data_IF_303198383525
#
_entry.id   IF_303198383525
#
_cell.length_a   1.000
_cell.length_b   1.000
_cell.length_c   1.000
_cell.angle_alpha   90.00
_cell.angle_beta   90.00
_cell.angle_gamma   90.00
#
_symmetry.space_group_name_H-M   'P 1'
#
loop_
_entity.id
_entity.type
_entity.pdbx_description
1 polymer ?
#
# COMPACT_ATOMS: atom_id res chain seq x y z
N UNK A 1 -19.54 9.06 20.94
CA UNK A 1 -19.64 8.05 19.96
C UNK A 1 -21.43 8.26 19.27
N UNK A 2 -21.54 8.20 18.11
CA UNK A 2 -22.89 8.64 17.57
C UNK A 2 -23.64 7.21 17.05
N UNK A 3 -24.35 6.83 18.23
CA UNK A 3 -24.86 5.30 17.95
C UNK A 3 -25.83 5.51 17.46
N UNK A 4 -26.68 6.51 16.98
CA UNK A 4 -27.90 6.57 15.81
C UNK A 4 -27.21 5.79 14.44
N UNK A 5 -26.16 6.69 14.29
CA UNK A 5 -25.32 6.61 12.47
C UNK A 5 -25.62 4.98 13.12
N UNK A 6 -24.63 4.42 13.70
CA UNK A 6 -24.17 2.37 13.72
C UNK A 6 -25.17 1.76 13.17
N UNK A 7 -26.41 2.14 14.44
CA UNK A 7 -27.65 1.31 14.24
C UNK A 7 -28.10 1.07 12.44
N UNK A 8 -28.26 2.24 12.03
CA UNK A 8 -28.88 3.37 10.58
C UNK A 8 -27.61 2.36 9.76
N UNK A 9 -26.67 1.93 10.04
CA UNK A 9 -25.69 1.72 8.93
C UNK A 9 -25.94 0.08 8.86
N UNK A 10 -25.75 -0.72 10.25
CA UNK A 10 -26.44 -1.94 10.70
C UNK A 10 -27.39 -2.44 9.99
N UNK A 11 -28.44 -1.67 9.68
CA UNK A 11 -29.90 -1.94 8.95
C UNK A 11 -29.63 -2.04 7.85
N UNK A 12 -29.09 -0.78 7.17
CA UNK A 12 -28.82 -0.96 5.83
C UNK A 12 -28.08 -2.15 5.32
N UNK A 13 -27.03 -2.78 5.96
CA UNK A 13 -26.69 -3.70 5.81
C UNK A 13 -26.81 -5.04 5.71
N UNK A 14 -27.77 -5.18 6.75
CA UNK A 14 -28.64 -5.94 7.06
C UNK A 14 -29.46 -6.39 6.07
N UNK A 15 -30.21 -5.53 5.09
CA UNK A 15 -31.43 -5.37 3.84
C UNK A 15 -30.66 -5.74 2.81
N UNK A 16 -29.19 -5.77 2.89
CA UNK A 16 -28.42 -6.46 1.42
C UNK A 16 -28.75 -7.72 1.02
N UNK A 17 -28.78 -8.54 -0.49
CA UNK A 17 -28.77 -9.16 -0.28
C UNK A 17 -27.19 -9.90 -0.31
N UNK A 18 -26.48 -11.69 -0.78
CA UNK A 18 -25.95 -12.15 -0.56
C UNK A 18 -24.98 -11.82 -1.29
N UNK A 19 -24.97 -11.21 -2.49
CA UNK A 19 -24.19 -10.48 -3.81
C UNK A 19 -23.97 -9.72 -3.07
N UNK A 20 -24.58 -8.51 -2.80
CA UNK A 20 -24.38 -6.80 -3.02
C UNK A 20 -23.33 -7.17 -1.47
N UNK A 21 -23.72 -7.61 -0.32
CA UNK A 21 -22.62 -8.32 1.09
C UNK A 21 -21.42 -8.74 0.49
N UNK A 22 -21.17 -9.47 -0.47
CA UNK A 22 -19.95 -9.49 -1.02
C UNK A 22 -19.07 -8.48 -1.70
N UNK A 23 -20.06 -8.02 -2.37
CA UNK A 23 -19.54 -6.60 -2.70
C UNK A 23 -18.87 -5.58 -1.85
N UNK A 24 -19.57 -5.09 -0.76
CA UNK A 24 -19.70 -4.40 0.29
C UNK A 24 -18.63 -4.44 1.03
N UNK A 25 -18.29 -5.90 0.98
CA UNK A 25 -17.30 -6.31 2.52
C UNK A 25 -15.47 -6.53 1.56
N UNK A 26 -15.82 -6.54 -0.30
CA UNK A 26 -14.64 -6.52 -0.93
C UNK A 26 -14.19 -4.85 -1.16
N UNK A 27 -14.91 -4.02 -1.06
CA UNK A 27 -14.83 -2.59 -0.80
C UNK A 27 -14.21 -2.37 0.34
N UNK A 28 -15.32 -2.84 1.51
CA UNK A 28 -14.69 -2.31 2.93
C UNK A 28 -13.27 -2.29 3.49
N UNK A 29 -13.10 -3.74 2.97
CA UNK A 29 -11.84 -4.37 3.29
C UNK A 29 -10.75 -4.49 2.31
N UNK A 30 -11.07 -3.88 1.34
CA UNK A 30 -10.02 -3.06 0.20
C UNK A 30 -8.86 -2.82 1.04
N UNK A 31 -7.61 -3.47 0.73
CA UNK A 31 -6.20 -3.43 1.71
C UNK A 31 -5.87 -2.02 1.07
N UNK A 32 -5.86 -0.66 1.64
CA UNK A 32 -5.43 0.34 1.10
C UNK A 32 -4.06 0.62 1.45
N UNK A 33 -3.35 -0.74 2.01
CA UNK A 33 -1.91 -0.47 2.62
C UNK A 33 -1.21 -0.21 1.22
N UNK A 34 -0.62 1.19 1.36
CA UNK A 34 0.51 1.67 0.61
C UNK A 34 1.68 0.64 0.51
N UNK A 35 1.91 0.00 -0.66
CA UNK A 35 3.19 -0.51 -0.42
C UNK A 35 4.50 -0.17 0.58
N UNK A 36 5.02 -1.08 1.19
CA UNK A 36 6.05 -0.04 1.97
C UNK A 36 6.88 0.57 1.27
N UNK A 37 7.31 2.03 2.20
CA UNK A 37 8.56 2.50 1.18
C UNK A 37 9.86 0.93 0.90
N UNK A 38 10.10 0.32 1.80
CA UNK A 38 11.20 -0.86 1.61
C UNK A 38 10.39 -1.56 0.20
N UNK A 39 9.03 -2.20 -0.22
CA UNK A 39 9.04 -2.94 -0.95
C UNK A 39 9.13 -2.04 -2.39
N UNK A 40 8.69 -1.12 -2.31
CA UNK A 40 9.10 0.22 -3.74
C UNK A 40 10.06 0.05 -3.99
N UNK A 41 11.19 0.35 -2.76
CA UNK A 41 12.52 0.26 -3.47
C UNK A 41 13.58 -1.29 -3.51
N UNK A 42 13.14 -2.17 -3.31
CA UNK A 42 13.16 -3.58 -3.67
C UNK A 42 12.71 -3.54 -5.13
N UNK A 43 11.70 -3.32 -5.23
CA UNK A 43 11.12 -3.20 -6.78
C UNK A 43 12.03 -2.41 -8.03
N UNK A 44 12.15 -0.99 -7.22
CA UNK A 44 12.76 -0.54 -7.85
C UNK A 44 14.78 -0.72 -8.17
N UNK A 45 14.86 -1.65 -7.30
CA UNK A 45 16.29 -2.09 -7.61
C UNK A 45 16.79 -3.25 -8.37
N UNK A 46 15.43 -4.23 -8.34
CA UNK A 46 15.05 -5.26 -8.65
C UNK A 46 15.14 -5.19 -10.28
N UNK A 47 14.32 -4.04 -10.90
CA UNK A 47 13.57 -3.31 -11.85
C UNK A 47 14.94 -2.77 -12.46
N UNK A 48 16.38 -2.58 -11.88
CA UNK A 48 17.27 -1.82 -12.82
C UNK A 48 17.11 -0.27 -12.57
N UNK A 49 16.24 0.23 -11.92
CA UNK A 49 16.20 1.59 -12.09
C UNK A 49 17.35 2.57 -11.29
N UNK A 50 18.29 1.67 -10.65
CA UNK A 50 19.60 2.06 -10.27
C UNK A 50 20.91 1.71 -10.88
N UNK A 51 20.57 1.04 -12.13
CA UNK A 51 21.72 0.45 -12.63
C UNK A 51 22.70 1.96 -12.75
N UNK A 52 22.44 3.54 -13.15
CA UNK A 52 22.85 4.29 -13.96
C UNK A 52 24.05 4.76 -12.85
N UNK A 53 23.74 4.28 -11.17
CA UNK A 53 24.41 4.44 -10.55
C UNK A 53 26.20 3.89 -10.47
N UNK A 54 26.14 3.03 -11.33
CA UNK A 54 27.21 1.73 -11.56
C UNK A 54 28.50 2.80 -12.55
N UNK A 55 27.55 3.92 -13.32
CA UNK A 55 28.43 4.57 -14.04
C UNK A 55 28.76 5.63 -13.26
N UNK A 56 28.64 6.42 -12.42
CA UNK A 56 29.39 7.22 -11.82
C UNK A 56 29.76 7.06 -10.41
N UNK A 57 30.70 5.56 -10.03
CA UNK A 57 31.07 5.07 -8.63
C UNK A 57 31.68 6.09 -7.95
N UNK A 58 31.96 7.28 -8.57
CA UNK A 58 32.98 8.28 -7.63
C UNK A 58 31.87 9.45 -7.02
N UNK A 59 31.03 9.35 -7.57
CA UNK A 59 29.79 9.88 -7.15
C UNK A 59 28.68 9.61 -6.42
N UNK A 60 28.27 8.53 -6.83
CA UNK A 60 27.05 7.68 -6.04
C UNK A 60 27.93 6.36 -5.35
N UNK A 61 26.73 5.98 -4.77
CA UNK A 61 27.21 4.61 -3.88
C UNK A 61 26.42 3.65 -3.40
N UNK A 62 25.73 2.68 -3.28
CA UNK A 62 24.93 2.02 -2.46
C UNK A 62 25.54 1.40 -1.26
N UNK A 63 26.94 1.39 -0.82
CA UNK A 63 27.12 1.47 0.60
C UNK A 63 27.35 2.41 0.92
N UNK A 64 27.06 2.36 2.42
CA UNK A 64 26.22 3.56 3.21
C UNK A 64 26.57 4.87 3.62
N UNK A 65 27.44 5.52 2.69
CA UNK A 65 27.98 7.00 2.52
C UNK A 65 28.96 7.21 3.66
N UNK A 66 29.27 5.96 4.24
CA UNK A 66 30.91 6.31 4.94
C UNK A 66 31.85 7.29 4.00
N UNK A 67 32.53 8.17 4.78
CA UNK A 67 34.07 9.03 3.47
C UNK A 67 34.96 8.26 3.32
N UNK A 68 35.11 7.99 1.92
CA UNK A 68 36.84 7.62 2.01
C UNK A 68 37.60 8.15 2.51
#
# INVERSE_FOLDING_TARGET
MNTKLVESLLQIILSLSDEERILLEEKLFFDSSQPLTSDLMHLAQAGGAFEFLNEEPDIYTLDDGEPI
#
